data_IF_885909132787
#
_entry.id   IF_885909132787
#
_cell.length_a   1.000
_cell.length_b   1.000
_cell.length_c   1.000
_cell.angle_alpha   90.00
_cell.angle_beta   90.00
_cell.angle_gamma   90.00
#
_symmetry.space_group_name_H-M   'P 1'
#
loop_
_entity.id
_entity.type
_entity.pdbx_description
1 polymer ?
#
# COMPACT_ATOMS: atom_id res chain seq x y z
N UNK A 1 13.33 54.89 -51.05
CA UNK A 1 12.31 54.35 -49.79
C UNK A 1 12.52 52.85 -49.43
N UNK A 2 13.79 53.25 -48.09
CA UNK A 2 13.86 51.98 -47.56
C UNK A 2 13.14 51.35 -46.52
N UNK A 3 12.43 51.08 -46.07
CA UNK A 3 11.59 50.67 -44.98
C UNK A 3 12.40 49.76 -44.04
N UNK A 4 12.82 50.28 -42.73
CA UNK A 4 13.04 49.64 -41.53
C UNK A 4 11.86 48.58 -41.00
N UNK A 5 12.75 47.27 -41.21
CA UNK A 5 11.29 46.55 -39.99
C UNK A 5 11.79 46.11 -39.05
N UNK A 6 11.39 46.90 -37.75
CA UNK A 6 11.85 46.31 -36.29
C UNK A 6 11.14 44.94 -36.15
N UNK A 7 12.22 43.92 -35.75
CA UNK A 7 11.44 42.45 -34.92
C UNK A 7 11.89 42.68 -33.67
N UNK A 8 10.62 42.69 -33.09
CA UNK A 8 10.38 42.57 -31.81
C UNK A 8 10.30 41.23 -30.78
N UNK A 9 11.63 40.79 -30.19
CA UNK A 9 11.45 39.84 -29.50
C UNK A 9 10.69 39.96 -28.17
N UNK A 10 9.36 39.03 -28.29
CA UNK A 10 8.57 38.63 -27.52
C UNK A 10 9.27 37.67 -26.23
N UNK A 11 9.84 37.81 -25.45
CA UNK A 11 10.29 37.12 -24.42
C UNK A 11 9.35 36.93 -23.49
N UNK A 12 8.80 35.45 -23.86
CA UNK A 12 7.63 34.75 -22.74
C UNK A 12 7.96 34.41 -21.91
N UNK A 13 8.00 35.42 -20.34
CA UNK A 13 8.37 34.93 -18.97
C UNK A 13 7.64 33.76 -18.95
N UNK A 14 7.61 32.53 -19.09
CA UNK A 14 6.71 31.21 -18.44
C UNK A 14 6.86 31.74 -17.52
N UNK A 15 6.40 32.05 -16.74
CA UNK A 15 6.09 31.95 -14.84
C UNK A 15 5.28 30.61 -14.81
N UNK A 16 6.32 29.69 -14.39
CA UNK A 16 5.84 28.35 -14.24
C UNK A 16 5.75 28.47 -12.80
N UNK A 17 4.97 28.68 -11.69
CA UNK A 17 4.91 28.14 -10.29
C UNK A 17 5.23 27.03 -10.11
N UNK A 18 6.84 26.83 -10.04
CA UNK A 18 7.60 25.53 -9.60
C UNK A 18 7.48 25.85 -8.28
N UNK A 19 6.64 25.09 -7.02
CA UNK A 19 6.61 24.41 -6.07
C UNK A 19 8.18 23.89 -6.51
N UNK A 20 9.13 24.55 -5.26
CA UNK A 20 10.46 24.32 -5.23
C UNK A 20 10.89 22.58 -5.03
N UNK A 21 11.70 22.02 -5.73
CA UNK A 21 11.54 20.42 -5.62
C UNK A 21 12.73 20.34 -4.63
N UNK A 22 13.24 20.96 -3.83
CA UNK A 22 14.32 21.06 -2.63
C UNK A 22 13.70 20.58 -1.39
N UNK A 23 14.29 19.27 -0.59
CA UNK A 23 13.62 19.18 0.63
C UNK A 23 13.20 20.09 1.56
N UNK A 24 11.97 19.95 2.30
CA UNK A 24 11.74 20.95 3.28
C UNK A 24 12.57 21.61 4.40
N UNK A 25 12.67 22.47 4.90
CA UNK A 25 13.37 22.93 6.41
C UNK A 25 12.58 22.31 7.43
N UNK A 26 13.60 22.28 8.07
CA UNK A 26 13.46 21.42 9.08
C UNK A 26 13.31 19.90 9.96
N UNK A 27 13.00 19.40 10.71
CA UNK A 27 13.41 18.29 11.11
C UNK A 27 12.01 17.12 11.12
N UNK A 28 12.62 16.44 10.00
CA UNK A 28 11.40 15.26 9.72
C UNK A 28 10.35 14.63 11.06
N UNK A 29 11.39 14.51 11.72
CA UNK A 29 10.91 14.11 13.11
C UNK A 29 9.89 14.87 13.96
N UNK A 30 9.70 16.19 13.56
CA UNK A 30 8.48 16.99 14.08
C UNK A 30 7.17 16.55 13.85
N UNK A 31 7.16 16.05 12.40
CA UNK A 31 5.88 15.16 12.11
C UNK A 31 5.56 13.95 12.65
N UNK A 32 6.16 13.87 13.35
CA UNK A 32 5.89 12.15 14.26
C UNK A 32 4.91 12.42 15.26
N UNK A 33 3.85 11.70 14.83
CA UNK A 33 2.81 11.49 15.90
C UNK A 33 2.69 9.89 16.60
N UNK A 34 2.57 9.80 18.19
CA UNK A 34 2.28 8.43 18.90
C UNK A 34 1.08 8.21 18.55
N UNK A 35 0.62 7.00 17.81
CA UNK A 35 -0.85 6.49 18.18
C UNK A 35 -0.56 5.44 18.46
N UNK A 36 -2.13 4.42 19.04
CA UNK A 36 -2.31 3.36 19.38
C UNK A 36 -1.37 2.28 19.33
N UNK A 37 -0.89 1.95 17.87
CA UNK A 37 0.15 0.64 17.74
C UNK A 37 1.65 1.28 17.22
N UNK A 38 1.81 2.53 17.10
CA UNK A 38 2.97 2.92 16.86
C UNK A 38 3.17 4.20 16.19
N UNK A 39 4.39 4.74 15.50
CA UNK A 39 4.26 6.15 15.25
C UNK A 39 3.61 6.26 13.34
N UNK A 40 2.73 7.73 13.64
CA UNK A 40 2.92 8.18 12.27
C UNK A 40 3.39 9.45 12.03
N UNK A 41 3.71 9.45 10.49
CA UNK A 41 4.36 10.45 9.83
C UNK A 41 4.02 11.52 8.99
N UNK A 42 4.24 12.35 8.60
CA UNK A 42 3.10 13.19 7.29
C UNK A 42 3.85 12.24 5.49
N UNK A 43 3.34 12.76 4.96
CA UNK A 43 3.29 12.27 3.43
C UNK A 43 4.76 12.66 3.00
N UNK A 44 5.44 13.61 3.31
CA UNK A 44 6.68 14.47 3.05
C UNK A 44 7.77 13.46 3.64
N UNK A 45 7.43 12.54 4.22
CA UNK A 45 8.54 11.94 5.12
C UNK A 45 8.78 10.42 4.43
N UNK A 46 10.16 10.12 5.00
CA UNK A 46 10.54 8.93 4.23
C UNK A 46 11.42 8.16 5.27
N UNK A 47 10.99 6.69 5.59
CA UNK A 47 11.75 6.14 6.23
C UNK A 47 12.55 4.78 6.17
N UNK A 48 13.39 5.16 6.97
CA UNK A 48 14.71 4.15 6.79
C UNK A 48 15.29 3.18 8.22
N UNK A 49 16.49 2.40 7.51
CA UNK A 49 16.81 1.46 8.67
C UNK A 49 16.88 2.07 10.01
N UNK A 50 16.53 1.65 10.71
CA UNK A 50 16.35 1.20 12.26
C UNK A 50 14.99 3.00 12.64
N UNK A 51 14.27 2.53 11.82
CA UNK A 51 13.61 4.15 11.76
C UNK A 51 13.60 5.25 11.37
N UNK A 52 14.88 5.17 11.17
CA UNK A 52 15.40 6.75 10.60
C UNK A 52 14.66 7.66 9.95
N UNK A 53 14.20 8.76 9.64
CA UNK A 53 13.43 9.32 9.12
C UNK A 53 14.39 10.58 8.32
N UNK A 54 13.75 11.24 6.79
CA UNK A 54 14.33 11.92 6.38
C UNK A 54 13.34 12.30 5.67
N UNK A 55 13.25 13.69 4.83
CA UNK A 55 12.32 14.34 3.57
C UNK A 55 12.37 13.30 2.72
N UNK A 56 10.91 13.35 1.89
CA UNK A 56 10.97 12.12 0.92
C UNK A 56 12.22 12.49 -0.20
N UNK A 57 11.93 14.23 -0.60
CA UNK A 57 12.98 15.32 -1.66
C UNK A 57 13.81 14.89 -1.27
N UNK A 58 14.47 14.48 -0.52
CA UNK A 58 15.96 14.06 -0.27
C UNK A 58 16.13 12.71 -0.98
N UNK A 59 15.23 12.04 -1.64
CA UNK A 59 15.89 10.78 -1.89
C UNK A 59 15.07 11.07 -3.34
N UNK A 60 13.55 11.48 -3.87
CA UNK A 60 13.52 11.77 -5.05
C UNK A 60 13.02 12.90 -5.40
N UNK A 61 13.06 13.37 -6.73
CA UNK A 61 12.62 14.47 -7.64
C UNK A 61 11.09 14.57 -8.00
N UNK A 62 10.38 15.73 -8.15
CA UNK A 62 9.00 15.39 -8.92
C UNK A 62 8.17 14.77 -8.44
N UNK A 63 7.70 14.53 -6.91
CA UNK A 63 6.73 13.99 -6.14
C UNK A 63 5.75 14.51 -6.32
N UNK A 64 4.60 13.45 -6.88
CA UNK A 64 3.13 14.40 -6.73
C UNK A 64 2.36 12.77 -6.40
N UNK A 65 1.22 12.75 -5.86
CA UNK A 65 0.50 12.08 -5.24
C UNK A 65 -0.24 11.28 -6.20
N UNK A 66 -0.71 10.17 -6.09
CA UNK A 66 -0.95 9.03 -6.77
C UNK A 66 -2.56 9.19 -7.41
N UNK A 67 -3.57 9.79 -6.37
CA UNK A 67 -4.64 10.04 -6.98
C UNK A 67 -4.80 10.49 -8.19
N UNK A 68 -5.77 9.72 -8.58
CA UNK A 68 -6.42 10.62 -10.05
C UNK A 68 -4.96 9.80 -11.04
N UNK A 69 -4.45 8.87 -10.67
CA UNK A 69 -3.54 8.31 -11.50
C UNK A 69 -3.70 7.38 -12.18
N UNK A 70 -3.81 7.32 -13.39
CA UNK A 70 -4.68 5.44 -14.41
C UNK A 70 -3.56 4.65 -14.89
N UNK A 71 -3.65 3.55 -14.36
CA UNK A 71 -2.49 2.41 -14.52
C UNK A 71 -3.00 2.02 -16.38
N UNK A 72 -2.29 2.00 -17.25
CA UNK A 72 -2.24 1.47 -18.33
C UNK A 72 -2.89 0.05 -18.20
N UNK A 73 -2.74 -0.93 -17.11
CA UNK A 73 -3.05 -2.15 -17.36
C UNK A 73 -3.09 -3.12 -16.00
N UNK A 74 -3.99 -3.49 -15.55
CA UNK A 74 -3.91 -4.47 -14.11
C UNK A 74 -3.73 -5.70 -14.68
N UNK A 75 -2.83 -6.32 -14.09
CA UNK A 75 -2.42 -7.58 -14.46
C UNK A 75 -2.30 -8.36 -13.15
N UNK A 76 -1.82 -9.73 -13.03
CA UNK A 76 -1.90 -10.76 -11.74
C UNK A 76 -0.29 -11.30 -11.41
N UNK A 77 -0.91 -11.63 -10.20
CA UNK A 77 0.40 -12.11 -9.41
C UNK A 77 -0.17 -13.72 -9.16
N UNK A 78 -0.03 -15.01 -9.21
CA UNK A 78 -0.58 -16.15 -8.18
C UNK A 78 0.07 -16.17 -7.05
N UNK A 79 -0.46 -16.41 -6.29
CA UNK A 79 -0.36 -16.46 -4.74
C UNK A 79 0.06 -17.78 -4.68
N UNK A 80 1.58 -18.09 -3.86
CA UNK A 80 2.38 -19.33 -3.18
C UNK A 80 1.33 -20.15 -2.51
N UNK A 81 0.84 -21.29 -2.88
CA UNK A 81 -0.28 -22.16 -2.50
C UNK A 81 0.66 -23.02 -0.74
N UNK A 82 2.29 -22.85 -1.17
CA UNK A 82 2.87 -23.46 0.17
C UNK A 82 3.34 -23.18 1.28
N UNK A 83 3.05 -22.07 1.53
CA UNK A 83 3.05 -21.24 2.61
C UNK A 83 4.75 -20.96 3.31
N UNK A 84 5.50 -21.20 1.91
CA UNK A 84 6.70 -20.84 1.46
C UNK A 84 7.14 -19.80 0.46
N UNK A 85 8.21 -18.93 0.91
CA UNK A 85 9.48 -18.32 -0.03
C UNK A 85 10.43 -19.02 -0.41
N UNK A 86 10.98 -18.85 -1.73
CA UNK A 86 12.74 -19.34 -1.76
C UNK A 86 13.47 -18.51 -0.71
N UNK A 87 14.77 -18.93 -0.48
CA UNK A 87 15.30 -18.64 0.72
C UNK A 87 16.58 -17.42 -0.19
N UNK A 88 16.82 -16.05 0.84
CA UNK A 88 17.72 -15.11 0.30
C UNK A 88 18.81 -16.06 -0.13
N UNK A 89 19.45 -15.82 -1.46
CA UNK A 89 20.95 -16.30 -1.88
C UNK A 89 22.14 -15.47 -1.05
N UNK A 90 23.30 -16.50 -0.83
CA UNK A 90 24.16 -15.71 -0.15
C UNK A 90 24.79 -14.54 -0.48
N UNK A 91 25.03 -13.78 0.05
CA UNK A 91 25.36 -12.29 -0.39
C UNK A 91 24.30 -11.66 -0.75
N UNK A 92 22.57 -12.02 -0.68
CA UNK A 92 21.44 -10.69 -0.83
C UNK A 92 21.20 -10.65 0.86
N UNK A 93 21.09 -9.00 0.42
CA UNK A 93 20.30 -8.40 2.00
C UNK A 93 19.09 -8.38 1.85
N UNK A 94 18.65 -9.07 2.69
CA UNK A 94 17.34 -9.31 3.44
C UNK A 94 16.91 -7.88 4.07
N UNK A 95 15.56 -7.22 3.64
CA UNK A 95 14.76 -6.22 4.43
C UNK A 95 13.89 -6.23 3.84
N UNK A 96 12.82 -6.02 5.15
CA UNK A 96 11.40 -6.05 5.38
C UNK A 96 11.09 -4.72 5.31
N UNK A 97 10.24 -4.38 4.53
CA UNK A 97 9.41 -2.86 5.01
C UNK A 97 8.04 -3.08 5.25
N UNK A 98 7.91 -2.85 6.29
CA UNK A 98 6.23 -2.94 7.22
C UNK A 98 5.16 -1.79 7.19
N UNK A 99 4.87 -1.92 7.03
CA UNK A 99 3.28 -0.53 7.66
C UNK A 99 2.08 -1.01 7.69
N UNK A 100 1.09 -1.02 8.39
CA UNK A 100 -0.25 -1.16 8.92
C UNK A 100 -1.03 -0.07 7.57
N UNK A 101 -0.56 0.91 7.61
CA UNK A 101 -1.29 2.12 6.96
C UNK A 101 -0.54 3.06 6.31
N UNK A 102 -1.45 3.87 5.53
CA UNK A 102 -0.95 4.73 4.37
C UNK A 102 -1.88 6.06 3.95
N UNK A 103 -1.36 6.61 4.15
CA UNK A 103 -2.77 8.13 3.94
C UNK A 103 -2.74 8.38 2.05
N UNK A 104 -2.03 7.50 1.58
CA UNK A 104 -1.85 7.29 -0.34
C UNK A 104 -3.23 6.37 -0.48
N UNK A 105 -3.64 7.35 -0.92
CA UNK A 105 -4.69 6.73 -1.88
C UNK A 105 -4.49 6.59 -3.79
N UNK A 106 -4.93 5.50 -4.14
CA UNK A 106 -4.74 5.44 -5.39
C UNK A 106 -6.17 4.90 -5.85
N UNK A 107 -6.36 4.81 -7.58
CA UNK A 107 -7.81 4.86 -7.97
C UNK A 107 -7.72 3.39 -8.55
N UNK A 108 -7.23 2.13 -7.85
CA UNK A 108 -7.36 1.18 -8.00
C UNK A 108 -7.55 0.53 -6.74
N UNK A 109 -9.11 -0.51 -7.60
CA UNK A 109 -9.48 -1.33 -6.02
C UNK A 109 -9.53 -2.74 -6.35
N UNK A 110 -9.39 -3.52 -5.69
CA UNK A 110 -9.90 -5.08 -5.68
C UNK A 110 -10.66 -5.34 -4.31
N UNK A 111 -11.57 -6.09 -4.59
CA UNK A 111 -12.61 -7.03 -4.38
C UNK A 111 -12.26 -8.81 -4.21
N UNK A 112 -12.59 -9.34 -3.64
CA UNK A 112 -13.00 -10.93 -3.26
C UNK A 112 -14.57 -11.61 -3.62
N UNK A 113 -14.73 -12.44 -3.93
CA UNK A 113 -15.98 -12.92 -3.80
C UNK A 113 -16.90 -12.85 -3.09
N UNK A 114 -16.23 -13.39 -1.80
CA UNK A 114 -16.42 -13.32 -0.81
C UNK A 114 -16.86 -11.47 -0.18
N UNK A 115 -16.24 -10.82 -0.42
CA UNK A 115 -16.55 -9.48 -0.15
C UNK A 115 -17.45 -8.99 -1.04
N UNK A 116 -17.96 -9.39 -2.26
CA UNK A 116 -18.82 -8.88 -3.41
C UNK A 116 -20.46 -9.92 -2.62
N UNK A 117 -20.17 -11.30 -2.14
CA UNK A 117 -21.08 -11.77 -1.57
C UNK A 117 -21.66 -11.71 -0.28
N UNK A 118 -20.96 -11.31 0.89
CA UNK A 118 -21.17 -10.53 2.10
C UNK A 118 -22.43 -9.48 1.89
N UNK A 119 -21.71 -8.36 0.75
CA UNK A 119 -22.57 -7.27 0.90
C UNK A 119 -23.70 -7.51 0.11
N UNK A 120 -23.98 -8.63 -1.05
CA UNK A 120 -25.11 -8.86 -1.41
C UNK A 120 -26.11 -9.03 -0.60
N UNK A 121 -25.63 -10.30 0.33
CA UNK A 121 -26.41 -10.75 1.69
C UNK A 121 -27.16 -9.58 2.14
N UNK A 122 -26.31 -8.96 2.44
CA UNK A 122 -26.67 -7.81 3.43
C UNK A 122 -27.38 -6.78 2.59
N UNK A 123 -27.51 -6.81 1.28
CA UNK A 123 -28.39 -5.87 0.47
C UNK A 123 -30.06 -6.70 0.25
N UNK A 124 -30.04 -7.77 0.05
CA UNK A 124 -31.30 -8.01 -0.33
C UNK A 124 -31.98 -8.77 1.16
N UNK A 125 -31.26 -8.51 2.48
CA UNK A 125 -31.75 -8.70 4.09
C UNK A 125 -32.36 -7.05 3.89
N UNK A 126 -31.61 -5.75 4.07
CA UNK A 126 -32.08 -4.77 3.74
C UNK A 126 -33.57 -5.08 2.81
N UNK A 127 -33.40 -5.09 1.75
CA UNK A 127 -34.44 -4.66 1.04
C UNK A 127 -35.44 -5.88 1.13
N UNK A 128 -35.65 -6.76 1.76
CA UNK A 128 -36.77 -7.64 2.61
C UNK A 128 -36.94 -7.02 4.35
N UNK A 129 -36.50 -6.32 4.45
CA UNK A 129 -36.48 -5.27 5.69
C UNK A 129 -37.68 -4.14 5.45
N UNK A 130 -37.33 -3.24 4.61
CA UNK A 130 -37.75 -2.18 4.10
C UNK A 130 -38.81 -2.04 3.14
N UNK A 131 -38.95 -3.34 2.41
CA UNK A 131 -39.66 -3.70 1.33
C UNK A 131 -39.80 -2.69 0.12
N UNK A 132 -38.20 -2.48 0.10
CA UNK A 132 -37.82 -1.76 -1.38
C UNK A 132 -36.17 -1.75 -1.43
N UNK A 133 -36.14 -1.36 -2.50
CA UNK A 133 -34.53 -0.93 -2.79
C UNK A 133 -33.92 -0.08 -1.50
N UNK A 134 -32.95 -0.64 -1.31
CA UNK A 134 -32.62 0.05 -0.27
C UNK A 134 -30.90 1.15 -0.49
N UNK A 135 -30.84 0.77 -1.69
CA UNK A 135 -29.48 1.46 -2.59
C UNK A 135 -28.24 0.67 -1.93
N UNK A 136 -27.74 0.67 -2.90
CA UNK A 136 -26.24 -0.23 -2.35
C UNK A 136 -25.02 0.65 -1.60
N UNK A 137 -24.53 0.73 -0.48
CA UNK A 137 -23.27 1.65 0.05
C UNK A 137 -22.18 1.62 -0.48
N UNK A 138 -21.33 2.65 -0.12
CA UNK A 138 -20.51 3.41 -0.75
C UNK A 138 -19.45 1.87 0.35
N UNK A 139 -18.09 1.30 -0.58
CA UNK A 139 -17.09 0.52 0.44
C UNK A 139 -15.63 1.49 -0.15
N UNK A 140 -15.57 2.53 -0.85
CA UNK A 140 -15.02 2.74 -1.67
C UNK A 140 -13.86 2.84 -1.05
N UNK A 141 -13.34 3.72 -0.09
CA UNK A 141 -12.48 3.89 0.82
C UNK A 141 -11.66 2.50 1.43
N UNK A 142 -12.48 1.57 1.92
CA UNK A 142 -12.42 0.22 2.18
C UNK A 142 -11.38 -0.93 1.14
N UNK A 143 -12.73 -0.44 -0.30
CA UNK A 143 -11.96 -1.26 -1.17
C UNK A 143 -10.44 -0.64 -2.33
N UNK A 144 -10.29 0.39 -2.26
CA UNK A 144 -9.15 1.21 -2.34
C UNK A 144 -7.93 0.74 -1.66
N UNK A 145 -7.18 0.63 -2.93
CA UNK A 145 -5.61 0.10 -2.49
C UNK A 145 -4.80 1.17 -2.25
N UNK A 146 -4.05 1.39 -0.92
CA UNK A 146 -3.09 2.41 -0.73
C UNK A 146 -1.66 2.49 -0.98
N UNK A 147 -1.01 3.10 -1.80
CA UNK A 147 0.77 3.03 -2.16
C UNK A 147 1.44 3.49 -0.63
N UNK A 148 2.27 2.79 -0.86
CA UNK A 148 3.52 2.95 -0.52
C UNK A 148 4.64 2.76 -1.57
N UNK A 149 5.30 3.80 -1.02
CA UNK A 149 6.58 3.80 -2.07
C UNK A 149 7.54 3.67 -1.44
N UNK A 150 8.42 2.54 -2.34
CA UNK A 150 10.23 2.02 -1.68
C UNK A 150 10.87 2.25 -3.11
N UNK A 151 11.95 3.10 -2.39
CA UNK A 151 12.79 3.79 -3.09
C UNK A 151 13.93 3.07 -2.77
N UNK A 152 14.42 2.08 -3.73
CA UNK A 152 15.72 1.37 -3.10
C UNK A 152 17.08 2.02 -3.61
N UNK A 153 18.18 2.25 -2.99
CA UNK A 153 19.06 2.97 -3.20
C UNK A 153 20.56 1.95 -2.76
N UNK A 154 20.36 0.79 -2.33
CA UNK A 154 20.99 -0.51 -2.19
C UNK A 154 22.12 -0.69 -3.36
N UNK A 155 23.38 -0.38 -3.43
CA UNK A 155 23.93 -1.33 -4.36
C UNK A 155 24.93 -2.08 -4.15
N UNK A 156 25.69 -1.93 -3.02
CA UNK A 156 26.67 -2.72 -2.08
C UNK A 156 26.37 -4.34 -2.26
N UNK A 157 24.94 -4.77 -2.31
CA UNK A 157 24.78 -6.04 -2.32
C UNK A 157 22.72 -6.46 -3.04
N UNK A 158 22.85 -7.13 -3.65
CA UNK A 158 21.26 -7.43 -4.15
C UNK A 158 20.91 -7.29 -3.30
N UNK A 159 19.12 -6.63 -3.23
CA UNK A 159 18.11 -6.66 -1.94
C UNK A 159 17.11 -7.76 -2.16
N UNK A 160 16.58 -8.71 -1.51
CA UNK A 160 15.93 -9.36 -1.47
C UNK A 160 14.84 -8.84 -0.62
N UNK A 161 13.91 -8.30 -0.95
CA UNK A 161 12.87 -6.85 -0.90
C UNK A 161 11.57 -8.14 -0.11
N UNK A 162 10.84 -7.53 0.96
CA UNK A 162 10.04 -8.02 1.60
C UNK A 162 9.13 -7.12 1.89
N UNK A 163 7.98 -7.68 1.17
CA UNK A 163 6.81 -6.10 1.65
C UNK A 163 5.46 -6.67 2.23
N UNK A 164 5.26 -6.52 3.29
CA UNK A 164 5.00 -7.02 4.28
C UNK A 164 3.50 -5.73 5.15
N UNK A 165 2.80 -6.31 5.35
CA UNK A 165 1.72 -5.44 5.86
C UNK A 165 0.50 -4.78 5.02
N UNK A 166 -0.15 -3.95 5.64
CA UNK A 166 -1.70 -3.26 5.49
C UNK A 166 -2.56 -4.64 4.91
N UNK A 167 -3.83 -4.02 4.91
CA UNK A 167 -5.27 -4.37 4.54
C UNK A 167 -4.97 -4.84 3.01
N UNK A 168 -5.08 -3.33 2.10
CA UNK A 168 -5.11 -3.67 0.55
C UNK A 168 -4.04 -2.14 0.18
N UNK A 169 -3.07 -2.80 -0.33
CA UNK A 169 -1.36 -2.00 -0.63
C UNK A 169 -0.99 -2.50 -1.83
N UNK A 170 -0.60 -1.32 -2.20
CA UNK A 170 -0.24 -1.27 -3.65
C UNK A 170 1.43 -0.68 -3.56
N UNK A 171 2.36 -1.58 -3.72
CA UNK A 171 3.99 -1.04 -3.42
C UNK A 171 4.32 -0.66 -4.62
N UNK A 172 4.76 0.42 -4.52
CA UNK A 172 5.62 1.35 -5.61
C UNK A 172 6.56 1.28 -5.54
N UNK A 173 7.48 0.47 -6.22
CA UNK A 173 9.00 0.30 -6.35
C UNK A 173 9.85 1.64 -7.24
N UNK A 174 10.88 2.22 -6.93
CA UNK A 174 11.50 3.25 -7.52
C UNK A 174 13.35 2.61 -7.12
N UNK A 175 13.54 2.23 -8.33
CA UNK A 175 15.23 1.64 -8.02
C UNK A 175 16.16 2.97 -8.34
N UNK A 176 17.26 3.15 -7.89
CA UNK A 176 18.19 3.57 -8.60
C UNK A 176 18.98 3.04 -9.70
N UNK A 177 19.49 3.39 -10.51
CA UNK A 177 20.09 2.88 -11.74
C UNK A 177 21.34 1.58 -11.25
N UNK A 178 21.80 1.60 -10.14
CA UNK A 178 22.85 0.90 -9.92
C UNK A 178 22.54 0.06 -8.75
N UNK A 179 20.85 -0.24 -8.14
CA UNK A 179 20.55 -1.02 -7.31
C UNK A 179 20.20 -2.44 -8.17
N UNK A 180 20.10 -3.26 -7.21
CA UNK A 180 19.60 -4.75 -7.92
C UNK A 180 18.56 -5.30 -6.69
N UNK A 181 17.59 -5.89 -7.18
CA UNK A 181 16.53 -6.36 -6.76
C UNK A 181 16.70 -7.91 -7.21
N UNK A 182 17.01 -8.66 -5.86
CA UNK A 182 17.27 -10.23 -6.35
C UNK A 182 16.20 -10.67 -6.45
N UNK A 183 15.26 -10.64 -5.53
CA UNK A 183 13.67 -10.87 -5.37
C UNK A 183 12.89 -9.87 -4.79
N UNK A 184 11.16 -9.91 -4.72
CA UNK A 184 10.38 -9.78 -4.20
C UNK A 184 9.66 -10.80 -3.40
N UNK A 185 9.06 -10.90 -1.99
CA UNK A 185 8.43 -11.26 -1.32
C UNK A 185 7.31 -10.31 -0.39
N UNK A 186 6.43 -10.58 -1.38
CA UNK A 186 4.81 -10.07 -0.97
C UNK A 186 3.87 -10.87 0.10
N UNK A 187 3.63 -10.19 1.34
CA UNK A 187 2.89 -11.04 2.64
C UNK A 187 2.19 -9.68 3.00
N UNK A 188 0.65 -10.05 2.28
CA UNK A 188 -0.54 -8.98 2.34
C UNK A 188 -1.76 -9.66 3.27
N UNK A 189 -2.39 -8.84 4.11
CA UNK A 189 -3.58 -9.37 4.84
C UNK A 189 -4.56 -9.15 4.22
N UNK A 190 -4.75 -8.59 3.39
CA UNK A 190 -6.30 -8.83 2.15
C UNK A 190 -5.81 -8.38 1.04
N UNK A 191 -6.01 -7.47 -0.16
CA UNK A 191 -5.43 -6.76 -1.49
C UNK A 191 -4.17 -6.75 -1.31
N UNK A 192 -3.34 -7.25 -2.04
CA UNK A 192 -1.69 -6.58 -2.25
C UNK A 192 -1.28 -6.41 -4.14
N UNK A 193 -0.29 -5.73 -4.04
CA UNK A 193 0.24 -5.41 -5.26
C UNK A 193 1.46 -4.98 -5.15
N UNK A 194 1.63 -4.41 -6.67
CA UNK A 194 2.81 -3.98 -7.22
C UNK A 194 3.43 -3.27 -8.35
N UNK A 195 4.13 -2.25 -8.38
CA UNK A 195 4.14 -1.30 -9.44
C UNK A 195 5.27 -1.16 -9.67
N UNK A 196 6.08 -0.60 -10.95
CA UNK A 196 6.89 -0.32 -11.10
C UNK A 196 8.39 -1.27 -10.87
N UNK A 197 8.12 -1.81 -10.25
CA UNK A 197 9.23 -2.88 -10.08
C UNK A 197 10.04 -3.47 -12.17
N UNK A 198 11.26 -3.83 -11.64
CA UNK A 198 12.14 -4.05 -12.57
C UNK A 198 11.58 -5.47 -13.68
N UNK A 199 11.78 -5.06 -14.66
CA UNK A 199 11.16 -6.36 -15.51
C UNK A 199 11.60 -7.84 -15.24
N UNK A 200 11.40 -9.16 -15.21
CA UNK A 200 11.87 -10.24 -14.59
C UNK A 200 12.19 -10.14 -13.65
N UNK A 201 12.41 -9.56 -12.61
CA UNK A 201 12.09 -9.63 -11.11
C UNK A 201 11.56 -10.52 -10.42
N UNK A 202 12.11 -11.81 -10.03
CA UNK A 202 11.09 -12.97 -9.41
C UNK A 202 9.93 -12.01 -8.50
N UNK A 203 8.82 -12.50 -8.16
CA UNK A 203 7.98 -12.17 -7.12
C UNK A 203 7.44 -13.57 -6.68
N UNK A 204 7.17 -13.43 -5.42
CA UNK A 204 6.37 -14.56 -4.62
C UNK A 204 5.45 -13.60 -3.82
N UNK A 205 3.80 -14.35 -3.82
CA UNK A 205 3.09 -13.35 -3.14
C UNK A 205 2.30 -14.21 -2.23
N UNK A 206 1.74 -14.17 -1.04
CA UNK A 206 1.27 -14.50 -0.39
C UNK A 206 0.12 -13.30 0.75
N UNK A 207 -0.68 -13.57 0.04
CA UNK A 207 -2.10 -12.09 0.13
C UNK A 207 -3.09 -13.20 0.28
N UNK A 208 -4.16 -12.03 0.77
CA UNK A 208 -6.14 -12.47 1.24
C UNK A 208 -5.56 -13.97 1.56
N UNK A 209 -6.83 -14.58 0.76
CA UNK A 209 -6.96 -16.20 1.63
C UNK A 209 -5.71 -16.96 1.40
N UNK A 210 -5.01 -16.98 1.12
CA UNK A 210 -3.68 -18.06 0.93
C UNK A 210 -2.73 -17.07 2.52
N UNK A 211 -2.72 -15.99 2.62
CA UNK A 211 -2.09 -15.67 3.67
C UNK A 211 -3.23 -16.18 4.92
N UNK A 212 -4.46 -16.08 5.04
CA UNK A 212 -5.27 -16.65 5.81
C UNK A 212 -5.07 -18.07 6.11
N UNK A 213 -5.35 -18.58 5.24
CA UNK A 213 -4.85 -20.54 5.00
C UNK A 213 -3.82 -20.74 5.45
N UNK A 214 -2.74 -19.65 5.60
CA UNK A 214 -1.12 -20.40 6.11
C UNK A 214 -1.45 -19.69 7.80
N UNK A 215 -2.15 -19.15 7.97
CA UNK A 215 -2.06 -18.58 9.00
C UNK A 215 -1.33 -17.12 9.13
N UNK A 216 -0.67 -16.56 8.04
CA UNK A 216 0.86 -15.32 8.19
C UNK A 216 -0.18 -14.51 8.36
N UNK A 217 0.08 -13.16 9.54
CA UNK A 217 -0.22 -12.09 9.83
C UNK A 217 0.92 -11.18 9.89
N UNK A 218 1.12 -10.56 9.06
CA UNK A 218 1.70 -9.29 9.36
C UNK A 218 1.82 -8.81 10.50
N UNK A 219 3.06 -8.54 11.80
CA UNK A 219 2.76 -7.87 12.74
C UNK A 219 4.27 -7.29 13.25
N UNK A 220 4.27 -6.45 14.05
CA UNK A 220 5.49 -5.98 15.11
C UNK A 220 5.71 -6.30 16.02
N UNK A 221 6.36 -6.27 16.85
CA UNK A 221 6.32 -6.29 18.16
C UNK A 221 6.15 -5.07 19.18
N UNK A 222 5.25 -4.97 19.98
CA UNK A 222 4.87 -3.82 21.10
C UNK A 222 5.82 -3.36 21.18
N UNK A 223 5.82 -2.23 20.90
CA UNK A 223 7.02 -1.19 21.82
C UNK A 223 6.54 -0.06 22.70
N UNK A 224 7.74 0.09 23.18
CA UNK A 224 7.34 1.03 24.80
C UNK A 224 6.46 2.11 24.44
N UNK A 225 6.90 2.83 23.30
CA UNK A 225 6.70 4.32 22.76
C UNK A 225 4.89 4.20 22.34
N UNK A 226 4.40 3.07 21.95
CA UNK A 226 3.05 2.60 21.71
C UNK A 226 2.06 3.17 22.42
N UNK A 227 1.09 3.86 22.12
CA UNK A 227 0.07 3.97 23.20
C UNK A 227 -0.63 3.14 24.14
N UNK A 228 -1.00 2.13 23.22
CA UNK A 228 -1.66 0.88 23.79
C UNK A 228 -0.12 0.22 25.22
N UNK A 229 1.05 0.44 24.87
CA UNK A 229 1.83 -0.50 26.15
C UNK A 229 2.13 0.57 26.99
N UNK A 230 2.08 2.11 26.78
CA UNK A 230 1.82 3.03 27.95
C UNK A 230 0.53 3.28 28.88
N UNK A 231 -0.50 2.63 28.13
CA UNK A 231 -1.41 2.19 28.95
C UNK A 231 -1.34 1.34 29.41
N UNK A 232 -1.13 -0.10 29.40
CA UNK A 232 -1.05 -1.13 29.85
C UNK A 232 -0.05 -1.47 31.36
N UNK A 233 1.33 -0.97 30.95
CA UNK A 233 1.96 0.28 31.88
C UNK A 233 1.20 0.73 33.37
N UNK A 234 0.02 1.60 32.82
CA UNK A 234 -0.44 2.64 33.92
C UNK A 234 -1.51 1.29 34.28
N UNK A 235 -1.77 0.15 33.88
CA UNK A 235 -3.16 -0.66 34.51
C UNK A 235 -4.22 -0.85 33.88
N UNK A 236 -4.43 -0.21 32.82
CA UNK A 236 -5.56 -0.62 32.09
C UNK A 236 -5.70 -1.52 31.07
N UNK A 237 -6.49 -2.82 31.58
CA UNK A 237 -7.05 -4.39 31.24
C UNK A 237 -6.92 -4.61 30.00
N UNK A 238 -7.74 -3.24 29.25
CA UNK A 238 -8.03 -3.50 27.81
C UNK A 238 -6.84 -3.37 27.12
N UNK A 239 -5.75 -2.48 27.43
CA UNK A 239 -4.58 -2.41 27.00
C UNK A 239 -3.51 -3.55 27.16
N UNK A 240 -3.80 -4.25 28.26
CA UNK A 240 -3.05 -5.76 28.59
C UNK A 240 -3.20 -6.61 27.69
N UNK A 241 -4.74 -6.66 27.70
CA UNK A 241 -5.36 -7.82 27.07
C UNK A 241 -4.91 -7.59 25.53
N UNK A 242 -4.61 -6.18 24.76
CA UNK A 242 -4.34 -6.14 23.71
C UNK A 242 -3.01 -5.87 23.26
N UNK A 243 -1.92 -6.03 24.15
CA UNK A 243 -0.20 -5.95 24.49
C UNK A 243 -0.49 -7.66 24.07
N UNK A 244 -0.95 -8.54 25.14
CA UNK A 244 -0.94 -9.55 25.07
C UNK A 244 -1.31 -10.37 23.68
N UNK A 245 -2.19 -9.81 23.27
CA UNK A 245 -3.11 -10.51 22.16
C UNK A 245 -1.63 -9.84 20.79
N UNK A 246 -1.14 -8.94 21.07
CA UNK A 246 -0.16 -8.43 19.97
C UNK A 246 1.11 -9.14 19.67
N UNK A 247 1.38 -9.25 21.20
CA UNK A 247 2.67 -10.38 21.43
C UNK A 247 2.20 -11.64 20.87
N UNK A 248 1.27 -12.19 20.92
CA UNK A 248 1.03 -13.47 21.13
C UNK A 248 0.98 -13.41 18.77
N UNK A 249 0.52 -12.65 18.15
CA UNK A 249 0.36 -12.56 16.80
C UNK A 249 1.75 -12.55 16.67
N UNK A 250 2.63 -11.64 17.16
CA UNK A 250 4.04 -11.06 16.54
C UNK A 250 5.35 -12.48 16.81
N UNK A 251 4.62 -13.05 17.82
CA UNK A 251 5.48 -14.44 18.26
C UNK A 251 5.44 -15.68 16.91
N UNK A 252 3.91 -15.81 16.63
CA UNK A 252 3.80 -16.41 15.18
C UNK A 252 4.15 -16.43 14.43
N UNK A 253 4.18 -14.69 13.99
CA UNK A 253 4.66 -14.12 12.82
C UNK A 253 6.39 -14.12 12.85
N UNK A 254 6.76 -13.46 13.95
CA UNK A 254 7.92 -13.82 13.98
C UNK A 254 8.85 -15.25 13.26
N UNK A 255 8.13 -16.20 13.97
CA UNK A 255 8.60 -17.38 14.13
C UNK A 255 8.67 -18.19 12.54
N UNK A 256 7.58 -17.78 12.00
CA UNK A 256 7.20 -18.48 10.37
C UNK A 256 8.43 -17.53 10.17
N UNK A 257 8.33 -16.33 9.98
CA UNK A 257 9.26 -15.10 9.39
C UNK A 257 11.11 -16.00 9.53
N UNK A 258 11.31 -16.37 10.60
CA UNK A 258 12.49 -16.83 10.94
C UNK A 258 12.83 -18.46 10.09
N UNK A 259 11.75 -19.14 10.22
CA UNK A 259 11.26 -20.48 9.40
C UNK A 259 11.61 -19.93 7.52
N UNK A 260 10.95 -18.94 7.23
CA UNK A 260 10.98 -18.44 5.69
C UNK A 260 12.23 -17.97 5.36
N UNK A 261 12.76 -17.17 5.95
CA UNK A 261 13.87 -16.13 5.56
C UNK A 261 15.24 -15.97 6.59
N UNK A 262 15.36 -17.25 7.05
CA UNK A 262 16.64 -17.40 8.57
C UNK A 262 17.10 -15.96 9.36
N UNK A 263 16.09 -15.48 9.61
CA UNK A 263 16.20 -14.38 10.48
C UNK A 263 15.30 -13.87 11.02
N UNK A 264 15.17 -12.92 11.96
CA UNK A 264 13.76 -12.63 12.85
C UNK A 264 13.91 -11.09 11.60
N UNK A 265 12.37 -11.36 12.57
CA UNK A 265 11.39 -10.29 11.37
C UNK A 265 11.82 -8.87 12.00
N UNK A 266 11.86 -8.19 13.15
CA UNK A 266 12.78 -6.56 13.44
C UNK A 266 13.77 -6.66 13.11
N UNK A 267 14.94 -8.01 12.76
CA UNK A 267 16.09 -7.61 12.16
C UNK A 267 16.23 -6.93 11.13
N UNK A 268 15.24 -7.07 10.35
CA UNK A 268 15.64 -6.55 9.07
C UNK A 268 14.48 -5.47 8.60
N UNK A 269 13.87 -4.98 9.49
CA UNK A 269 12.68 -4.20 9.32
C UNK A 269 12.84 -2.91 9.28
N UNK A 270 12.33 -2.03 8.36
CA UNK A 270 12.19 -0.67 7.56
C UNK A 270 10.62 -0.50 8.31
N UNK A 271 10.14 0.25 9.31
CA UNK A 271 8.76 0.51 9.29
C UNK A 271 8.47 0.83 10.59
N UNK A 272 7.09 1.75 10.74
CA UNK A 272 6.71 2.48 11.35
C UNK A 272 4.87 1.93 10.81
N UNK A 273 4.05 2.22 12.15
CA UNK A 273 2.66 1.86 11.89
C UNK A 273 1.86 2.60 10.60
N UNK A 274 1.84 4.26 10.37
CA UNK A 274 1.69 4.47 8.94
C UNK A 274 2.90 5.45 8.65
N UNK A 275 2.77 4.72 7.57
CA UNK A 275 3.99 6.00 6.25
C UNK A 275 3.59 5.05 5.19
N UNK A 276 4.17 6.50 4.32
CA UNK A 276 4.22 6.66 3.03
C UNK A 276 5.14 6.04 2.30
N UNK A 277 6.63 6.42 2.81
CA UNK A 277 7.38 6.09 2.20
C UNK A 277 8.49 5.38 2.87
N UNK A 278 9.21 4.70 2.20
CA UNK A 278 10.65 3.90 2.58
C UNK A 278 11.73 3.61 1.76
N UNK A 279 13.13 3.97 2.33
CA UNK A 279 13.91 3.78 1.75
C UNK A 279 14.83 2.74 1.93
N UNK A 280 15.24 1.97 1.46
CA UNK A 280 16.32 0.51 1.50
C UNK A 280 17.60 1.02 0.36
N UNK A 281 18.33 1.34 1.39
CA UNK A 281 19.40 1.36 1.35
C UNK A 281 19.85 3.32 1.89
N UNK A 282 20.83 3.99 1.53
CA UNK A 282 21.55 5.03 1.91
C UNK A 282 20.78 6.21 1.21
N UNK A 283 20.11 7.66 1.51
CA UNK A 283 20.22 8.59 0.81
C UNK A 283 21.23 8.55 -0.28
N UNK A 284 20.24 9.89 -1.03
CA UNK A 284 21.02 10.11 -2.54
C UNK A 284 22.56 10.82 -1.40
N UNK A 285 23.06 11.03 -1.96
CA UNK A 285 24.58 11.57 -1.36
C UNK A 285 24.86 13.54 -2.11
N UNK A 286 23.64 13.36 -3.06
CA UNK A 286 23.49 15.11 -3.70
C UNK A 286 22.39 15.00 -4.43
N UNK A 287 21.72 16.57 -4.32
CA UNK A 287 19.96 16.16 -5.30
C UNK A 287 20.52 15.97 -6.20
N UNK A 288 21.40 16.18 -7.30
CA UNK A 288 21.22 15.52 -8.65
C UNK A 288 21.46 13.43 -8.32
N UNK A 289 21.92 12.72 -7.66
CA UNK A 289 21.34 11.82 -7.30
C UNK A 289 20.49 11.20 -6.82
N UNK A 290 19.32 11.94 -6.82
CA UNK A 290 18.26 11.81 -6.72
C UNK A 290 17.29 11.12 -7.57
N UNK A 291 16.53 10.64 -7.86
CA UNK A 291 15.30 9.30 -8.62
C UNK A 291 14.58 10.29 -8.90
N UNK A 292 14.53 10.22 -10.19
CA UNK A 292 12.88 10.85 -10.68
C UNK A 292 11.69 10.00 -10.10
N UNK A 293 10.92 10.38 -9.99
CA UNK A 293 9.61 9.83 -9.12
C UNK A 293 8.67 9.70 -10.25
N UNK A 294 8.03 8.20 -9.90
CA UNK A 294 7.72 7.37 -10.74
C UNK A 294 6.20 7.26 -9.98
N UNK A 295 4.79 7.72 -10.30
CA UNK A 295 3.61 7.57 -9.66
C UNK A 295 3.16 6.00 -10.32
N UNK A 296 1.85 5.97 -10.85
CA UNK A 296 1.25 5.04 -11.56
C UNK A 296 0.34 5.09 -12.46
N UNK A 297 0.52 6.08 -12.74
CA UNK A 297 0.37 7.10 -14.77
C UNK A 297 1.12 6.05 -15.39
N UNK A 298 0.35 5.33 -16.58
CA UNK A 298 0.38 4.47 -17.96
C UNK A 298 1.24 3.03 -17.03
N UNK A 299 1.49 3.10 -15.70
CA UNK A 299 2.08 1.77 -15.42
C UNK A 299 1.61 0.28 -15.56
N UNK A 300 2.06 -0.66 -15.45
CA UNK A 300 1.35 -2.03 -15.15
C UNK A 300 1.50 -2.39 -13.50
N UNK A 301 0.29 -2.48 -13.12
CA UNK A 301 -0.72 -2.60 -11.67
C UNK A 301 -0.35 -4.42 -12.28
N UNK A 302 0.40 -4.81 -10.81
CA UNK A 302 0.50 -6.31 -10.65
C UNK A 302 -0.34 -6.76 -9.13
N UNK A 303 -1.47 -7.04 -9.45
CA UNK A 303 -2.16 -7.45 -8.04
C UNK A 303 -1.99 -8.90 -7.91
N UNK A 304 -1.60 -9.15 -6.25
CA UNK A 304 -1.75 -11.02 -5.72
C UNK A 304 -3.38 -11.02 -6.24
N UNK A 305 -3.33 -12.23 -7.38
CA UNK A 305 -4.79 -12.71 -7.64
C UNK A 305 -5.63 -12.64 -6.62
N UNK A 306 -7.26 -11.84 -7.26
CA UNK A 306 -8.56 -11.63 -6.78
C UNK A 306 -9.84 -11.86 -7.64
N UNK A 307 -10.84 -11.77 -7.53
CA UNK A 307 -11.90 -12.31 -8.03
C UNK A 307 -12.42 -10.66 -9.29
N UNK A 308 -11.86 -9.41 -8.63
CA UNK A 308 -12.53 -8.39 -8.79
C UNK A 308 -11.25 -7.48 -8.68
N UNK A 309 -10.70 -6.93 -9.85
CA UNK A 309 -10.14 -5.59 -9.85
C UNK A 309 -10.20 -4.84 -11.04
N UNK A 310 -10.27 -3.00 -10.65
CA UNK A 310 -10.41 -2.26 -11.81
C UNK A 310 -10.48 -0.64 -11.13
N UNK A 311 -10.08 -0.13 -12.26
CA UNK A 311 -9.89 1.58 -12.35
C UNK A 311 -10.94 2.56 -11.70
N UNK A 312 -11.44 3.26 -10.92
CA UNK A 312 -12.29 4.19 -11.12
C UNK A 312 -11.95 5.17 -11.15
N UNK A 313 -11.58 6.42 -11.91
CA UNK A 313 -10.99 8.21 -11.72
C UNK A 313 -11.98 8.79 -10.70
N UNK A 314 -13.18 8.50 -10.66
CA UNK A 314 -14.64 9.09 -9.34
C UNK A 314 -14.74 8.09 -8.82
N UNK A 315 -15.80 8.58 -7.73
CA UNK A 315 -16.74 8.44 -6.78
C UNK A 315 -18.21 7.13 -7.57
N UNK A 316 -18.55 8.41 -8.61
CA UNK A 316 -19.65 7.93 -9.33
C UNK A 316 -19.32 6.48 -9.88
N UNK A 317 -17.69 6.73 -10.71
CA UNK A 317 -17.46 5.26 -11.42
C UNK A 317 -17.04 3.97 -10.62
N UNK A 318 -16.75 3.94 -9.18
CA UNK A 318 -16.60 3.14 -8.03
C UNK A 318 -17.78 2.96 -7.96
N UNK A 319 -18.91 3.35 -7.54
CA UNK A 319 -20.78 3.51 -7.07
C UNK A 319 -21.13 2.74 -8.06
N UNK A 320 -21.05 3.18 -9.28
CA UNK A 320 -21.65 2.78 -10.59
C UNK A 320 -21.09 0.85 -10.27
N UNK A 321 -19.73 0.47 -10.84
CA UNK A 321 -19.04 -0.52 -10.75
C UNK A 321 -19.47 -1.35 -9.70
N UNK A 322 -19.32 -1.38 -8.30
CA UNK A 322 -19.56 -1.72 -7.12
C UNK A 322 -20.85 -2.10 -7.05
N UNK A 323 -21.90 -0.98 -7.47
CA UNK A 323 -23.18 -1.82 -7.24
C UNK A 323 -23.83 -2.32 -8.63
N UNK A 324 -23.64 -2.58 -9.69
CA UNK A 324 -23.14 -3.20 -10.45
C UNK A 324 -22.77 -5.27 -10.05
N UNK A 325 -21.35 -5.19 -9.30
CA UNK A 325 -21.34 -6.16 -9.17
C UNK A 325 -22.20 -6.78 -7.70
N UNK A 326 -22.71 -6.10 -6.40
CA UNK A 326 -23.31 -6.35 -5.34
C UNK A 326 -24.90 -6.97 -6.13
N UNK A 327 -25.70 -6.14 -7.19
CA UNK A 327 -26.52 -6.19 -7.39
C UNK A 327 -26.81 -7.24 -8.53
N UNK A 328 -26.37 -7.14 -8.83
CA UNK A 328 -25.98 -8.90 -9.88
C UNK A 328 -25.70 -9.91 -9.29
N UNK A 329 -24.99 -9.84 -8.06
CA UNK A 329 -25.08 -11.18 -6.73
C UNK A 329 -26.16 -10.78 -5.84
N UNK A 330 -26.41 -10.23 -5.56
CA UNK A 330 -28.03 -10.26 -5.09
C UNK A 330 -29.13 -11.06 -6.02
N UNK A 331 -29.62 -10.44 -7.00
CA UNK A 331 -29.78 -11.07 -8.22
C UNK A 331 -29.87 -12.67 -8.08
N UNK A 332 -28.50 -13.11 -7.74
CA UNK A 332 -28.59 -14.44 -8.03
C UNK A 332 -29.26 -15.33 -6.89
N UNK A 333 -28.91 -14.60 -5.68
CA UNK A 333 -29.00 -15.19 -4.30
C UNK A 333 -30.82 -14.96 -4.09
N UNK A 334 -31.53 -14.10 -4.80
CA UNK A 334 -32.88 -13.90 -4.52
C UNK A 334 -33.72 -14.76 -5.99
N UNK A 335 -32.90 -15.31 -6.60
CA UNK A 335 -33.96 -16.02 -7.96
C UNK A 335 -33.78 -15.76 -9.12
N UNK A 336 -32.98 -14.46 -9.16
CA UNK A 336 -33.25 -13.79 -10.45
C UNK A 336 -33.99 -12.23 -9.92
N UNK A 337 -35.54 -11.64 -9.69
CA UNK A 337 -35.97 -10.48 -9.75
C UNK A 337 -35.52 -10.14 -8.32
N UNK A 338 -35.28 -8.84 -8.15
CA UNK A 338 -35.34 -8.55 -6.49
C UNK A 338 -37.06 -7.82 -5.98
N UNK A 339 -37.56 -7.28 -7.13
CA UNK A 339 -38.75 -7.06 -6.90
C UNK A 339 -39.86 -8.02 -6.26
N UNK A 340 -39.37 -9.69 -6.59
CA UNK A 340 -40.32 -10.63 -5.55
C UNK A 340 -39.56 -9.97 -4.33
N UNK A 341 -39.01 -9.34 -3.64
CA UNK A 341 -39.07 -9.28 -2.24
C UNK A 341 -39.89 -7.92 -1.59
N UNK A 342 -40.32 -7.12 -2.61
CA UNK A 342 -40.72 -5.92 -2.32
C UNK A 342 -42.21 -6.52 -1.06
N UNK A 343 -42.63 -6.31 -0.48
CA UNK A 343 -43.86 -6.11 0.15
C UNK A 343 -45.01 -5.95 -0.47
N UNK A 344 -45.77 -6.57 -0.93
CA UNK A 344 -46.94 -5.92 -0.93
C UNK A 344 -47.62 -4.73 -0.11
N UNK A 345 -48.13 -3.77 -0.90
CA UNK A 345 -48.71 -3.05 -0.03
C UNK A 345 -49.86 -3.20 0.25
#
# INVERSE_FOLDING_TARGET
MIRFLSLGILTLLLSGCSGSDSPPQGNPADSLKTDRFGYKVSSDVIVGKDNSLAWLKAAVSGYAPVEGQRPAKIGWLETTPSCKFPLPSVGDKLVQVHTNDTDQASDVFALSQADVLERAQNYVSQWQNDGKDPGVNSNRSGDRLRVVNVIVTETEAPVYLVLAGGFDTLWNIQKSPNARIARVAIIGTRNAGIVNLEPGTPVTVLAGNAAKDCKVSPSRRPQPYWRVVEAAKGGDQISKEAVASRNAIHARYDSWFRASFGKASEDVTIGIDQMNHAIVGPLPASPDDRLPYRGIADATVQLARTDYAFFAASRQDYDSKHSELVTKKAQQLAGGDLTSLNRTQ
#
